data_IF_998735020008
#
_entry.id   IF_998735020008
#
_cell.length_a   1.000
_cell.length_b   1.000
_cell.length_c   1.000
_cell.angle_alpha   90.00
_cell.angle_beta   90.00
_cell.angle_gamma   90.00
#
_symmetry.space_group_name_H-M   'P 1'
#
loop_
_entity.id
_entity.type
_entity.pdbx_description
1 polymer ?
#
# COMPACT_ATOMS: atom_id res chain seq x y z
N UNK A 1 -24.70 1.60 -12.58
CA UNK A 1 -23.94 1.97 -11.73
C UNK A 1 -24.10 2.17 -10.41
N UNK A 2 -24.11 0.80 -9.79
CA UNK A 2 -24.18 0.78 -8.11
C UNK A 2 -23.16 1.67 -7.28
N UNK A 3 -23.62 2.20 -6.25
CA UNK A 3 -22.68 2.87 -5.29
C UNK A 3 -21.68 2.40 -4.98
N UNK A 4 -21.88 1.17 -4.61
CA UNK A 4 -20.56 -0.04 -3.76
C UNK A 4 -19.65 0.19 -5.01
N UNK A 5 -19.63 -0.23 -6.78
CA UNK A 5 -18.53 -0.19 -7.26
C UNK A 5 -17.81 1.32 -7.73
N UNK A 6 -18.46 2.18 -7.64
CA UNK A 6 -17.68 3.58 -6.92
C UNK A 6 -17.00 3.76 -5.97
N UNK A 7 -17.11 3.01 -5.44
CA UNK A 7 -16.84 3.47 -3.84
C UNK A 7 -15.49 2.72 -3.88
N UNK A 8 -15.59 1.26 -4.37
CA UNK A 8 -14.51 0.46 -4.14
C UNK A 8 -13.27 1.11 -5.33
N UNK A 9 -13.73 1.56 -6.64
CA UNK A 9 -12.40 2.02 -7.62
C UNK A 9 -12.25 3.28 -6.96
N UNK A 10 -12.55 4.21 -5.86
CA UNK A 10 -12.48 5.43 -5.05
C UNK A 10 -11.18 5.38 -4.14
N UNK A 11 -11.48 3.90 -3.38
CA UNK A 11 -11.15 3.68 -2.46
C UNK A 11 -9.61 2.78 -2.68
N UNK A 12 -9.85 2.11 -3.45
CA UNK A 12 -8.74 1.13 -3.89
C UNK A 12 -7.33 2.22 -4.90
N UNK A 13 -8.05 2.63 -5.87
CA UNK A 13 -7.40 3.67 -6.29
C UNK A 13 -6.23 4.73 -6.10
N UNK A 14 -7.19 5.47 -4.53
CA UNK A 14 -6.35 6.30 -3.64
C UNK A 14 -5.49 5.42 -3.14
N UNK A 15 -5.80 4.26 -2.29
CA UNK A 15 -4.89 3.74 -1.73
C UNK A 15 -3.56 3.58 -2.24
N UNK A 16 -3.54 3.23 -3.61
CA UNK A 16 -2.39 2.92 -4.52
C UNK A 16 -1.77 3.97 -5.01
N UNK A 17 -2.67 4.99 -5.47
CA UNK A 17 -1.95 6.21 -5.74
C UNK A 17 -1.18 6.53 -4.19
N UNK A 18 -1.67 6.38 -2.89
CA UNK A 18 -1.07 6.86 -1.90
C UNK A 18 0.57 5.87 -1.44
N UNK A 19 0.76 4.77 -1.67
CA UNK A 19 1.19 3.73 -1.70
C UNK A 19 2.28 3.77 -2.96
N UNK A 20 1.99 4.50 -4.25
CA UNK A 20 3.08 4.41 -4.85
C UNK A 20 3.85 5.96 -4.51
N UNK A 21 3.59 6.90 -4.31
CA UNK A 21 3.38 7.81 -3.33
C UNK A 21 4.53 8.17 -2.85
N UNK A 22 4.51 7.34 -1.79
CA UNK A 22 5.16 6.66 -0.49
C UNK A 22 6.46 5.80 -1.03
N UNK A 23 6.55 5.08 -1.74
CA UNK A 23 7.76 4.47 -2.51
C UNK A 23 8.52 5.74 -3.23
N UNK A 24 7.65 5.71 -3.56
CA UNK A 24 8.87 7.20 -4.81
C UNK A 24 9.40 8.35 -3.50
N UNK A 25 8.77 8.59 -2.29
CA UNK A 25 9.25 9.74 -1.45
C UNK A 25 10.44 8.58 -0.78
N UNK A 26 10.38 7.40 -0.78
CA UNK A 26 11.07 6.46 0.06
C UNK A 26 12.28 5.95 -0.81
N UNK A 27 12.06 6.17 -2.23
CA UNK A 27 13.13 6.23 -3.03
C UNK A 27 14.05 7.74 -3.18
N UNK A 28 13.27 8.71 -3.41
CA UNK A 28 13.81 9.97 -3.57
C UNK A 28 14.83 10.42 -2.02
N UNK A 29 14.27 10.24 -0.82
CA UNK A 29 14.96 10.32 0.00
C UNK A 29 16.03 9.20 0.21
N UNK A 30 15.98 8.48 -0.03
CA UNK A 30 16.81 7.24 -0.09
C UNK A 30 18.50 7.23 -1.06
N UNK A 31 17.96 7.41 -2.11
CA UNK A 31 19.03 7.79 -3.45
C UNK A 31 19.85 9.35 -3.12
N UNK A 32 18.87 10.10 -2.86
CA UNK A 32 19.25 11.67 -2.53
C UNK A 32 18.80 11.98 -4.24
N UNK A 33 18.18 11.97 -4.87
CA UNK A 33 16.89 12.26 -6.23
C UNK A 33 17.12 13.63 -5.83
N UNK A 34 17.80 14.35 -7.30
CA UNK A 34 17.48 16.07 -6.98
C UNK A 34 18.43 16.84 -6.43
N UNK A 35 19.83 16.02 -5.77
CA UNK A 35 20.31 16.73 -4.86
C UNK A 35 19.89 17.12 -3.24
N UNK A 36 18.82 16.23 -2.92
CA UNK A 36 18.48 16.23 -1.64
C UNK A 36 19.41 15.58 -0.98
N UNK A 37 19.51 15.75 0.24
CA UNK A 37 20.25 15.50 1.67
C UNK A 37 19.62 13.85 1.56
N UNK A 38 20.29 12.83 1.78
CA UNK A 38 19.65 11.65 2.24
C UNK A 38 18.54 11.65 3.41
N UNK A 39 17.18 11.10 3.34
CA UNK A 39 16.19 11.21 4.43
C UNK A 39 15.79 9.98 4.82
N UNK A 40 16.94 9.52 5.63
CA UNK A 40 16.34 8.11 6.34
C UNK A 40 14.79 8.19 6.85
N UNK A 41 13.65 8.78 7.26
CA UNK A 41 12.82 9.12 7.54
C UNK A 41 11.38 9.54 6.43
N UNK A 42 12.06 8.94 4.94
CA UNK A 42 10.91 9.18 4.19
C UNK A 42 10.30 7.45 4.13
N UNK A 43 10.98 6.61 4.59
CA UNK A 43 9.90 5.58 4.72
C UNK A 43 8.89 5.31 5.84
N UNK A 44 8.48 6.13 6.56
CA UNK A 44 7.76 6.53 7.42
C UNK A 44 6.08 6.62 7.10
N UNK A 45 5.97 7.22 5.43
CA UNK A 45 4.51 6.97 4.94
C UNK A 45 4.38 5.63 4.07
N UNK A 46 5.26 4.43 4.70
CA UNK A 46 5.20 3.09 4.02
C UNK A 46 4.28 2.58 5.61
N UNK A 47 4.86 3.48 6.63
CA UNK A 47 4.15 2.50 7.87
C UNK A 47 2.87 2.30 8.51
N UNK A 48 2.18 3.54 8.31
CA UNK A 48 0.64 3.48 8.00
C UNK A 48 -0.08 3.03 7.63
N UNK A 49 0.50 2.94 5.90
CA UNK A 49 -0.40 2.16 5.09
C UNK A 49 -0.15 0.81 5.12
N UNK A 50 0.73 -0.05 5.78
CA UNK A 50 1.37 -1.71 5.88
C UNK A 50 0.87 -1.58 6.86
N UNK A 51 -0.04 -1.36 8.36
CA UNK A 51 -0.50 -1.89 9.02
C UNK A 51 -1.93 -2.14 9.01
N UNK A 52 -1.65 -3.66 9.68
CA UNK A 52 -0.89 -4.10 10.86
C UNK A 52 -0.11 -5.10 10.49
N UNK A 53 0.42 -5.33 9.10
CA UNK A 53 1.61 -6.34 8.33
C UNK A 53 2.75 -5.72 9.25
N UNK A 54 3.29 -4.73 9.19
CA UNK A 54 3.72 -4.03 9.78
C UNK A 54 4.52 -4.42 11.12
N UNK A 55 3.48 -4.86 11.86
CA UNK A 55 4.09 -5.01 13.19
C UNK A 55 4.71 -6.41 13.45
N UNK A 56 4.22 -7.39 12.40
CA UNK A 56 4.53 -8.79 12.21
C UNK A 56 5.84 -8.99 11.69
N UNK A 57 6.86 -7.81 11.66
CA UNK A 57 7.88 -8.11 10.59
C UNK A 57 8.69 -8.19 11.50
N UNK A 58 8.70 -8.11 13.05
CA UNK A 58 10.26 -8.74 13.81
C UNK A 58 10.33 -9.93 13.94
N UNK A 59 9.18 -10.92 13.31
CA UNK A 59 8.98 -12.63 13.20
C UNK A 59 10.32 -12.78 11.76
N UNK A 60 10.99 -11.82 11.12
CA UNK A 60 11.95 -12.02 10.22
C UNK A 60 12.99 -11.82 10.73
N UNK A 61 14.54 -12.05 10.23
CA UNK A 61 15.47 -11.73 9.82
C UNK A 61 15.37 -10.61 9.71
N UNK A 62 16.32 -9.50 10.60
CA UNK A 62 16.28 -7.83 10.51
C UNK A 62 16.83 -7.41 9.15
N UNK A 63 17.80 -8.21 8.09
CA UNK A 63 17.69 -7.64 6.89
C UNK A 63 16.65 -7.45 6.22
N UNK A 64 16.00 -7.96 6.47
CA UNK A 64 14.62 -8.64 5.49
C UNK A 64 13.56 -6.73 5.83
N UNK A 65 13.55 -6.72 6.71
CA UNK A 65 12.66 -5.87 7.20
C UNK A 65 12.38 -4.66 6.25
N UNK A 66 13.38 -3.94 6.05
CA UNK A 66 12.83 -2.83 4.97
C UNK A 66 12.18 -3.39 4.01
N UNK A 67 12.57 -4.62 3.39
CA UNK A 67 11.88 -4.93 1.98
C UNK A 67 10.38 -5.12 2.78
N UNK A 68 9.87 -6.02 3.85
CA UNK A 68 9.37 -6.14 4.09
C UNK A 68 7.89 -4.85 4.27
N UNK A 69 8.02 -4.41 4.93
CA UNK A 69 8.07 -2.41 5.73
C UNK A 69 7.20 -2.28 4.10
N UNK A 70 8.46 -2.22 3.06
CA UNK A 70 7.50 -1.57 2.13
C UNK A 70 6.31 -2.53 1.10
N UNK A 71 6.57 -3.86 1.63
CA UNK A 71 5.92 -4.59 0.69
C UNK A 71 4.55 -5.15 1.58
N UNK A 72 4.34 -4.42 2.87
CA UNK A 72 3.28 -4.45 3.55
C UNK A 72 2.02 -3.90 3.37
N UNK A 73 2.31 -2.62 2.40
CA UNK A 73 0.89 -1.82 1.80
C UNK A 73 0.47 -2.73 0.86
N UNK A 74 1.62 -3.46 0.67
CA UNK A 74 0.81 -4.62 -0.83
C UNK A 74 -0.22 -5.47 -0.33
N UNK A 75 -0.03 -5.93 0.51
CA UNK A 75 -0.97 -6.67 1.35
C UNK A 75 -2.62 -6.15 1.60
N UNK A 76 -2.33 -4.62 2.34
CA UNK A 76 -3.69 -3.90 2.12
C UNK A 76 -4.37 -3.85 0.87
N UNK A 77 -3.43 -3.62 -0.25
CA UNK A 77 -3.80 -3.10 -2.06
C UNK A 77 -4.56 -4.50 -2.67
N UNK A 78 -3.88 -6.03 -2.08
CA UNK A 78 -4.33 -7.02 -2.58
C UNK A 78 -5.59 -7.51 -2.07
N UNK A 79 -6.04 -7.20 -0.44
CA UNK A 79 -7.20 -7.28 0.39
C UNK A 79 -7.95 -6.48 -0.41
N UNK A 80 -7.99 -5.19 -0.46
CA UNK A 80 -8.90 -4.35 -0.99
C UNK A 80 -9.71 -4.38 -2.29
N UNK A 81 -8.29 -5.03 -3.17
CA UNK A 81 -8.54 -5.83 -4.94
C UNK A 81 -9.47 -6.84 -4.63
N UNK A 82 -9.29 -7.89 -3.77
CA UNK A 82 -9.96 -9.20 -3.63
C UNK A 82 -11.15 -9.37 -3.69
N UNK A 83 -11.49 -7.90 -2.35
CA UNK A 83 -12.71 -7.53 -1.45
C UNK A 83 -13.95 -7.15 -2.46
N UNK A 84 -13.17 -6.17 -3.22
CA UNK A 84 -14.28 -5.35 -4.11
C UNK A 84 -14.29 -6.56 -5.40
N UNK A 85 -13.35 -7.09 -6.18
CA UNK A 85 -13.17 -8.11 -6.99
C UNK A 85 -14.59 -8.85 -6.98
N UNK A 86 -14.55 -9.46 -5.51
CA UNK A 86 -16.01 -10.31 -5.31
C UNK A 86 -17.57 -10.06 -4.88
N UNK A 87 -16.97 -8.29 -4.49
CA UNK A 87 -18.30 -7.29 -4.07
C UNK A 87 -19.20 -7.09 -5.58
N UNK A 88 -18.56 -6.98 -6.64
CA UNK A 88 -18.66 -6.69 -7.69
C UNK A 88 -19.01 -7.47 -8.66
N UNK A 89 -18.60 -8.99 -8.19
CA UNK A 89 -19.01 -10.34 -8.62
C UNK A 89 -19.92 -10.77 -8.21
N UNK A 90 -20.31 -10.65 -6.80
CA UNK A 90 -21.65 -10.94 -6.38
C UNK A 90 -23.22 -10.01 -6.81
N UNK A 91 -23.07 -8.89 -6.99
CA UNK A 91 -23.85 -8.11 -7.59
C UNK A 91 -24.57 -8.38 -9.13
N UNK A 92 -23.33 -9.24 -9.72
CA UNK A 92 -23.77 -9.44 -11.15
C UNK A 92 -24.38 -10.64 -11.47
N UNK A 93 -24.26 -11.49 -10.07
CA UNK A 93 -24.95 -13.05 -10.17
C UNK A 93 -26.43 -12.67 -9.37
N UNK A 94 -27.24 -11.54 -9.57
CA UNK A 94 -28.16 -11.46 -8.52
C UNK A 94 -29.38 -10.98 -9.95
N UNK A 95 -29.32 -10.55 -11.34
CA UNK A 95 -29.65 -10.43 -12.04
C UNK A 95 -29.96 -10.79 -13.13
#
# INVERSE_FOLDING_TARGET
MSRPAKLCRLVTGGFIVLYVAALALLAIGTFGVFGQPRDPLSGVFLIPLGLPWNRMIDVFPEPLWPWLAAAAPAVNAALLITLCRMLNGAARGHE
#
